data_IF_152449472130
#
_entry.id   IF_152449472130
#
_cell.length_a   1.000
_cell.length_b   1.000
_cell.length_c   1.000
_cell.angle_alpha   90.00
_cell.angle_beta   90.00
_cell.angle_gamma   90.00
#
_symmetry.space_group_name_H-M   'P 1'
#
loop_
_entity.id
_entity.type
_entity.pdbx_description
1 polymer ?
#
# COMPACT_ATOMS: atom_id res chain seq x y z
N UNK A 1 9.05 -16.90 35.58
CA UNK A 1 8.09 -17.91 34.43
C UNK A 1 8.17 -16.42 33.23
N UNK A 2 8.75 -16.40 32.27
CA UNK A 2 9.40 -15.12 31.42
C UNK A 2 8.09 -15.54 30.55
N UNK A 3 6.51 -14.69 30.33
CA UNK A 3 5.56 -14.36 29.44
C UNK A 3 6.40 -14.34 28.36
N UNK A 4 6.50 -14.63 27.04
CA UNK A 4 6.71 -14.61 25.87
C UNK A 4 5.52 -13.79 25.24
N UNK A 5 5.82 -12.44 25.21
CA UNK A 5 4.59 -11.66 24.41
C UNK A 5 4.37 -12.06 23.35
N UNK A 6 2.95 -12.20 22.81
CA UNK A 6 3.21 -13.23 21.29
C UNK A 6 2.83 -11.69 19.89
N UNK A 7 3.59 -11.21 19.57
CA UNK A 7 3.29 -10.58 18.71
C UNK A 7 1.62 -10.53 18.06
N UNK A 8 0.60 -9.20 18.13
CA UNK A 8 -0.42 -9.05 17.11
C UNK A 8 -0.26 -9.45 16.31
N UNK A 9 -1.33 -10.69 15.56
CA UNK A 9 -1.28 -10.18 14.39
C UNK A 9 -2.31 -9.82 13.62
N UNK A 10 -1.72 -8.98 12.75
CA UNK A 10 -2.61 -7.98 11.62
C UNK A 10 -3.33 -8.63 10.34
N UNK A 11 -4.25 -8.64 10.24
CA UNK A 11 -5.35 -9.31 9.73
C UNK A 11 -5.39 -7.96 8.14
N UNK A 12 -5.74 -7.97 6.91
CA UNK A 12 -5.68 -6.87 5.63
C UNK A 12 -6.04 -8.29 4.90
N UNK A 13 -7.06 -7.70 4.21
CA UNK A 13 -8.06 -8.22 3.34
C UNK A 13 -7.42 -7.69 1.50
N UNK A 14 -6.49 -8.35 0.84
CA UNK A 14 -6.04 -7.72 -0.40
C UNK A 14 -6.78 -8.61 -1.60
N UNK A 15 -7.77 -7.50 -2.14
CA UNK A 15 -8.63 -7.65 -2.95
C UNK A 15 -8.11 -8.87 -4.37
N UNK A 16 -8.69 -9.78 -4.83
CA UNK A 16 -8.23 -9.95 -6.45
C UNK A 16 -8.06 -8.70 -7.19
N UNK A 17 -6.42 -8.59 -7.62
CA UNK A 17 -6.34 -8.04 -8.55
C UNK A 17 -6.34 -8.05 -10.48
N UNK A 18 -7.02 -7.83 -11.58
CA UNK A 18 -6.62 -7.93 -12.34
C UNK A 18 -6.25 -7.15 -13.22
N UNK A 19 -4.52 -7.74 -13.53
CA UNK A 19 -4.10 -7.33 -13.95
C UNK A 19 -3.78 -7.42 -15.87
N UNK A 20 -4.79 -6.75 -16.40
CA UNK A 20 -4.93 -7.19 -18.36
C UNK A 20 -4.07 -6.10 -18.94
N UNK A 21 -3.70 -5.42 -18.60
CA UNK A 21 -3.15 -4.35 -19.39
C UNK A 21 -1.21 -3.98 -19.01
N UNK A 22 -0.45 -3.83 -20.13
CA UNK A 22 1.25 -3.27 -19.90
C UNK A 22 1.05 -2.29 -20.54
N UNK A 23 1.95 -1.46 -19.80
CA UNK A 23 3.03 -0.55 -20.52
C UNK A 23 4.11 -1.27 -21.41
N UNK A 24 4.42 -0.32 -22.18
CA UNK A 24 5.52 -0.09 -22.89
C UNK A 24 6.77 -0.58 -22.33
N UNK A 25 7.71 -1.52 -22.57
CA UNK A 25 8.76 -1.87 -21.85
C UNK A 25 9.93 -0.41 -21.17
N UNK A 26 9.98 0.29 -21.97
CA UNK A 26 10.76 2.15 -21.05
C UNK A 26 9.51 2.33 -20.33
N UNK A 27 8.63 2.63 -20.56
CA UNK A 27 7.74 3.14 -19.71
C UNK A 27 7.45 2.28 -18.58
N UNK A 28 7.14 0.77 -18.48
CA UNK A 28 7.59 -0.57 -17.31
C UNK A 28 8.53 -0.07 -16.58
N UNK A 29 9.75 0.11 -17.15
CA UNK A 29 11.34 0.66 -16.23
C UNK A 29 11.30 1.79 -15.39
N UNK A 30 10.58 2.33 -16.81
CA UNK A 30 10.54 4.55 -15.75
C UNK A 30 9.56 4.28 -14.34
N UNK A 31 8.52 3.96 -14.32
CA UNK A 31 7.34 3.84 -13.75
C UNK A 31 7.54 2.43 -12.30
N UNK A 32 8.71 1.52 -12.82
CA UNK A 32 9.21 0.74 -11.63
C UNK A 32 7.95 -0.49 -11.48
N UNK A 33 6.87 -0.60 -12.73
CA UNK A 33 6.20 -1.84 -12.50
C UNK A 33 5.65 -1.88 -13.70
N UNK A 34 5.59 -3.10 -14.49
CA UNK A 34 4.74 -3.68 -16.10
C UNK A 34 2.87 -3.22 -15.71
N UNK A 35 2.55 -3.33 -14.55
CA UNK A 35 0.78 -3.33 -14.91
C UNK A 35 0.77 -1.77 -14.41
N UNK A 36 -0.25 -1.28 -15.71
CA UNK A 36 -0.76 0.30 -15.12
C UNK A 36 -1.21 0.02 -13.99
N UNK A 37 -2.40 -0.98 -13.10
CA UNK A 37 -3.18 -0.89 -12.51
C UNK A 37 -2.26 -0.81 -10.86
N UNK A 38 -1.13 -1.21 -11.07
CA UNK A 38 -0.08 -1.14 -9.96
C UNK A 38 0.44 0.21 -9.92
N UNK A 39 0.46 1.18 -10.37
CA UNK A 39 1.19 2.16 -10.47
C UNK A 39 0.00 3.39 -9.69
N UNK A 40 0.68 3.45 -8.70
CA UNK A 40 -0.66 4.05 -7.19
C UNK A 40 0.21 4.71 -6.72
N UNK A 41 0.51 6.50 -7.54
CA UNK A 41 1.04 7.44 -6.73
C UNK A 41 0.78 7.62 -5.00
N UNK A 42 1.64 8.03 -4.63
CA UNK A 42 1.43 8.48 -2.84
C UNK A 42 0.27 8.87 -2.72
N UNK A 43 -0.20 10.13 -3.47
CA UNK A 43 -1.72 10.48 -3.22
C UNK A 43 -2.97 10.05 -3.49
N UNK A 44 -3.09 8.94 -4.19
CA UNK A 44 -3.69 7.81 -4.32
C UNK A 44 -4.35 6.97 -3.20
N UNK A 45 -3.41 6.60 -2.48
CA UNK A 45 -3.39 6.01 -1.09
C UNK A 45 -4.12 6.91 -0.19
N UNK A 46 -5.38 6.72 0.48
CA UNK A 46 -6.75 7.28 1.08
C UNK A 46 -5.70 8.56 2.06
N UNK A 47 -6.38 9.59 2.13
CA UNK A 47 -5.60 10.29 3.47
C UNK A 47 -5.71 9.39 4.80
N UNK A 48 -4.44 9.19 5.38
CA UNK A 48 -4.21 8.58 6.65
C UNK A 48 -5.83 9.11 7.77
N UNK A 49 -7.14 8.10 7.91
CA UNK A 49 -8.23 8.75 8.94
C UNK A 49 -7.88 9.58 10.13
N UNK A 50 -6.36 9.10 10.36
CA UNK A 50 -5.36 9.53 11.19
C UNK A 50 -5.70 11.31 11.07
N UNK A 51 -5.51 11.83 9.78
CA UNK A 51 -5.32 13.27 9.31
C UNK A 51 -6.44 14.18 9.40
N UNK A 52 -7.62 13.49 9.49
CA UNK A 52 -8.62 14.50 9.89
C UNK A 52 -8.69 14.90 11.23
N UNK A 53 -7.71 14.48 12.39
CA UNK A 53 -8.13 14.96 13.63
C UNK A 53 -6.28 15.46 14.17
N UNK A 54 -6.52 16.56 13.91
CA UNK A 54 -5.72 17.29 14.78
C UNK A 54 -4.08 17.01 15.22
N UNK A 55 -3.24 16.64 14.77
CA UNK A 55 -1.95 17.28 15.11
C UNK A 55 -1.08 15.94 15.78
N UNK A 56 -1.76 14.82 15.41
CA UNK A 56 -0.93 13.81 16.13
C UNK A 56 -0.08 13.34 15.23
N UNK A 57 1.16 12.97 14.88
CA UNK A 57 2.21 12.07 14.05
C UNK A 57 1.57 10.67 14.34
N UNK A 58 1.54 10.12 13.26
CA UNK A 58 0.97 8.44 13.57
C UNK A 58 2.79 8.07 13.73
N UNK A 59 3.22 7.72 14.93
CA UNK A 59 4.35 6.74 15.35
C UNK A 59 4.31 5.65 14.53
#
# INVERSE_FOLDING_TARGET
>A
MNEIERPCVGYAFVPRQELTRVFEPEEALMRGTLFPELYLPFNVYGKCPCREQKGERCR
#
